data_IF_277853400917
#
_entry.id   IF_277853400917
#
_cell.length_a   1.000
_cell.length_b   1.000
_cell.length_c   1.000
_cell.angle_alpha   90.00
_cell.angle_beta   90.00
_cell.angle_gamma   90.00
#
_symmetry.space_group_name_H-M   'P 1'
#
loop_
_entity.id
_entity.type
_entity.pdbx_description
1 polymer ?
#
# COMPACT_ATOMS: atom_id res chain seq x y z
N UNK A 1 6.14 8.35 44.46
CA UNK A 1 4.53 7.79 44.47
C UNK A 1 4.54 7.35 43.20
N UNK A 2 5.39 7.23 41.96
CA UNK A 2 5.26 6.49 40.39
C UNK A 2 5.33 4.58 40.59
N UNK A 3 5.59 4.39 41.55
CA UNK A 3 5.69 2.65 41.47
C UNK A 3 4.77 1.78 42.21
N UNK A 4 4.39 2.30 43.28
CA UNK A 4 3.01 1.76 43.55
C UNK A 4 2.06 1.16 42.39
N UNK A 5 1.89 2.64 41.95
CA UNK A 5 0.94 2.44 40.44
C UNK A 5 1.10 1.62 39.35
N UNK A 6 2.24 1.24 39.22
CA UNK A 6 2.93 0.13 38.51
C UNK A 6 2.92 -1.00 38.84
N UNK A 7 2.89 -1.61 40.15
CA UNK A 7 2.81 -2.71 40.57
C UNK A 7 1.50 -3.40 40.92
N UNK A 8 0.79 -1.92 41.25
CA UNK A 8 -1.04 -2.31 41.33
C UNK A 8 -1.52 -2.66 39.63
N UNK A 9 -0.84 -1.93 39.12
CA UNK A 9 -1.46 -2.38 37.51
C UNK A 9 -0.63 -3.57 37.11
N UNK A 10 0.22 -3.77 37.80
CA UNK A 10 0.99 -5.62 37.45
C UNK A 10 0.06 -6.36 37.91
N UNK A 11 -0.34 -6.36 39.35
CA UNK A 11 -1.25 -7.11 40.19
C UNK A 11 -2.67 -7.87 39.54
N UNK A 12 -3.18 -6.10 39.07
CA UNK A 12 -4.06 -6.25 38.39
C UNK A 12 -4.29 -7.05 37.20
N UNK A 13 -3.27 -7.38 36.45
CA UNK A 13 -3.13 -7.83 34.77
C UNK A 13 -3.16 -9.43 35.36
N UNK A 14 -1.98 -9.76 35.92
CA UNK A 14 -1.69 -11.04 36.80
C UNK A 14 -3.33 -11.40 37.23
N UNK A 15 -4.09 -11.02 37.65
CA UNK A 15 -5.15 -11.55 38.09
C UNK A 15 -6.33 -12.01 37.08
N UNK A 16 -6.38 -11.03 36.15
CA UNK A 16 -7.29 -10.57 35.21
C UNK A 16 -7.10 -12.27 34.42
N UNK A 17 -5.22 -12.29 34.23
CA UNK A 17 -5.08 -13.42 33.22
C UNK A 17 -5.16 -14.90 34.00
N UNK A 18 -4.99 -14.96 35.31
CA UNK A 18 -4.81 -16.05 36.34
C UNK A 18 -7.15 -16.28 36.41
N UNK A 19 -7.37 -15.54 35.98
CA UNK A 19 -9.34 -15.52 35.86
C UNK A 19 -9.39 -16.29 34.60
N UNK A 20 -8.86 -15.63 33.13
CA UNK A 20 -9.14 -16.32 31.99
C UNK A 20 -8.49 -17.70 31.99
N UNK A 21 -7.22 -17.47 32.54
CA UNK A 21 -7.36 -19.10 32.59
C UNK A 21 -7.89 -20.13 33.09
N UNK A 22 -8.13 -19.82 34.07
CA UNK A 22 -9.01 -20.74 35.09
C UNK A 22 -10.72 -20.72 34.10
N UNK A 23 -11.08 -19.84 33.27
CA UNK A 23 -12.19 -20.37 32.36
C UNK A 23 -11.57 -21.07 31.22
N UNK A 24 -10.90 -20.64 30.70
CA UNK A 24 -10.56 -21.63 29.70
C UNK A 24 -10.05 -22.85 29.74
N UNK A 25 -9.38 -23.23 30.88
CA UNK A 25 -9.04 -24.59 31.50
C UNK A 25 -10.72 -25.20 31.80
N UNK A 26 -11.52 -24.47 32.59
CA UNK A 26 -12.84 -25.38 33.03
C UNK A 26 -13.95 -25.10 31.44
N UNK A 27 -13.40 -24.93 30.90
CA UNK A 27 -14.71 -25.09 29.79
C UNK A 27 -13.70 -25.75 28.60
N UNK A 28 -12.35 -26.23 28.76
CA UNK A 28 -11.79 -27.17 28.07
C UNK A 28 -11.86 -28.16 28.80
N UNK A 29 -11.91 -28.47 29.99
CA UNK A 29 -12.74 -29.90 30.60
C UNK A 29 -13.79 -30.02 30.39
N UNK A 30 -15.25 -28.66 30.41
CA UNK A 30 -16.27 -29.08 30.04
C UNK A 30 -16.54 -29.68 28.99
N UNK A 31 -15.62 -29.40 27.92
CA UNK A 31 -16.07 -29.76 26.76
C UNK A 31 -15.54 -31.20 26.02
N UNK A 32 -15.04 -31.63 26.83
CA UNK A 32 -14.19 -32.90 26.92
C UNK A 32 -15.06 -33.98 26.62
N UNK A 33 -16.27 -33.97 27.20
CA UNK A 33 -17.40 -34.90 27.61
C UNK A 33 -17.84 -35.51 29.03
N UNK A 34 -17.51 -34.68 29.81
CA UNK A 34 -17.79 -35.39 31.19
C UNK A 34 -16.32 -36.30 31.91
N UNK A 35 -16.29 -36.48 33.33
CA UNK A 35 -15.34 -36.67 33.91
C UNK A 35 -14.43 -37.89 33.90
N UNK A 36 -13.42 -37.41 33.13
CA UNK A 36 -12.26 -38.46 32.70
C UNK A 36 -12.19 -39.40 33.53
N UNK A 37 -12.21 -40.63 32.87
CA UNK A 37 -11.44 -41.53 33.83
C UNK A 37 -9.92 -41.14 33.67
N UNK A 38 -9.68 -41.09 34.69
CA UNK A 38 -8.85 -40.35 35.89
C UNK A 38 -6.85 -40.94 34.49
N UNK A 39 -6.87 -40.09 33.34
CA UNK A 39 -5.70 -39.45 33.07
C UNK A 39 -5.40 -38.47 33.75
N UNK A 40 -4.00 -38.42 34.32
CA UNK A 40 -3.31 -37.70 35.69
C UNK A 40 -3.38 -36.01 34.94
N UNK A 41 -4.64 -35.29 35.43
CA UNK A 41 -4.98 -33.76 35.12
C UNK A 41 -4.05 -33.38 35.15
N UNK A 42 -2.79 -33.21 35.91
CA UNK A 42 -1.07 -32.53 35.48
C UNK A 42 -0.78 -32.33 33.96
N UNK A 43 -1.24 -33.51 33.54
CA UNK A 43 -0.51 -34.12 32.01
C UNK A 43 -1.61 -33.13 30.75
N UNK A 44 -2.51 -33.09 31.10
CA UNK A 44 -3.67 -32.32 30.78
C UNK A 44 -3.41 -30.96 30.78
N UNK A 45 -3.38 -30.31 31.86
CA UNK A 45 -3.03 -29.00 31.94
C UNK A 45 -1.35 -28.56 31.64
N UNK A 46 -0.58 -29.56 31.70
CA UNK A 46 0.83 -29.20 31.14
C UNK A 46 0.98 -28.92 29.74
N UNK A 47 -0.03 -29.58 29.07
CA UNK A 47 -0.31 -29.79 27.25
C UNK A 47 -1.16 -28.33 26.92
N UNK A 48 -2.12 -27.76 28.06
CA UNK A 48 -2.66 -26.40 28.04
C UNK A 48 -2.13 -25.31 27.99
N UNK A 49 -0.99 -25.35 29.31
CA UNK A 49 -0.05 -24.28 29.42
C UNK A 49 1.02 -23.97 28.37
N UNK A 50 1.46 -25.71 28.07
CA UNK A 50 2.33 -25.53 27.09
C UNK A 50 1.83 -25.03 25.60
N UNK A 51 0.86 -25.80 25.13
CA UNK A 51 -0.05 -24.86 24.01
C UNK A 51 -0.18 -22.95 24.05
N UNK A 52 -1.05 -22.82 25.32
CA UNK A 52 -0.70 -20.82 25.23
C UNK A 52 0.47 -20.57 25.54
N UNK A 53 1.42 -20.99 26.66
CA UNK A 53 2.89 -20.61 26.54
C UNK A 53 3.61 -20.58 24.84
N UNK A 54 3.61 -21.60 24.01
CA UNK A 54 4.22 -21.54 22.73
C UNK A 54 3.12 -20.06 21.94
N UNK A 55 2.03 -20.51 22.10
CA UNK A 55 1.05 -19.23 20.92
C UNK A 55 1.56 -18.00 22.03
N UNK A 56 1.35 -17.70 22.88
CA UNK A 56 2.08 -16.29 23.85
C UNK A 56 3.17 -16.29 23.19
N UNK A 57 4.10 -17.09 23.40
CA UNK A 57 6.25 -16.57 23.38
C UNK A 57 5.90 -16.87 21.13
N UNK A 58 5.10 -17.13 20.76
CA UNK A 58 5.33 -16.95 19.30
C UNK A 58 4.65 -15.34 19.08
N UNK A 59 3.12 -15.24 19.53
CA UNK A 59 2.94 -13.88 19.52
C UNK A 59 3.80 -13.03 20.03
N UNK A 60 4.67 -12.71 21.68
CA UNK A 60 5.66 -11.93 21.52
C UNK A 60 6.80 -11.81 20.79
N UNK A 61 7.29 -12.94 20.13
CA UNK A 61 8.24 -13.14 19.29
C UNK A 61 8.26 -12.61 18.19
N UNK A 62 6.90 -12.66 17.34
CA UNK A 62 6.42 -11.93 16.63
C UNK A 62 6.47 -10.25 16.82
N UNK A 63 6.17 -9.48 17.87
CA UNK A 63 5.98 -8.35 18.33
C UNK A 63 7.05 -7.87 18.85
N UNK A 64 8.18 -8.68 19.21
CA UNK A 64 9.39 -8.21 19.63
C UNK A 64 10.20 -7.70 18.17
N UNK A 65 10.25 -9.09 17.22
CA UNK A 65 10.61 -9.14 15.82
C UNK A 65 10.09 -8.22 15.28
N UNK A 66 9.10 -7.37 15.27
CA UNK A 66 8.54 -6.66 14.33
C UNK A 66 8.86 -4.91 15.32
N UNK A 67 8.98 -4.78 16.68
CA UNK A 67 9.19 -3.89 17.08
C UNK A 67 11.18 -3.94 16.91
N UNK A 68 11.39 -4.46 17.02
CA UNK A 68 13.42 -4.40 16.41
C UNK A 68 13.25 -3.83 15.43
N UNK A 69 12.52 -4.71 13.94
CA UNK A 69 12.79 -4.29 12.78
C UNK A 69 12.31 -2.78 12.39
N UNK A 70 11.34 -2.41 13.48
CA UNK A 70 10.46 -1.04 13.61
C UNK A 70 12.11 0.02 14.07
N UNK A 71 12.78 -0.30 15.19
CA UNK A 71 13.69 0.25 15.55
C UNK A 71 14.76 0.28 14.70
N UNK A 72 14.78 -0.52 13.54
CA UNK A 72 16.22 -0.71 12.54
C UNK A 72 15.94 -0.03 11.77
N UNK A 73 14.27 0.19 11.31
CA UNK A 73 13.62 0.86 10.04
C UNK A 73 13.93 2.39 10.40
N UNK A 74 13.81 3.05 11.52
CA UNK A 74 13.57 3.94 12.33
C UNK A 74 15.70 4.85 12.48
N UNK A 75 16.07 4.05 12.51
CA UNK A 75 17.44 4.14 12.53
C UNK A 75 18.26 4.46 10.93
N UNK A 76 17.51 3.77 10.04
CA UNK A 76 17.95 3.31 8.13
C UNK A 76 17.09 4.56 7.40
N UNK A 77 16.61 5.96 8.68
CA UNK A 77 16.25 7.25 8.15
C UNK A 77 17.29 7.92 7.30
N UNK A 78 17.00 8.01 5.37
CA UNK A 78 17.90 8.58 4.95
C UNK A 78 17.45 9.71 5.31
N UNK A 79 17.65 10.54 5.89
CA UNK A 79 17.33 12.33 5.80
C UNK A 79 17.76 12.99 4.53
N UNK A 80 17.00 12.28 3.52
CA UNK A 80 16.65 13.85 2.56
C UNK A 80 15.17 13.84 2.19
N UNK A 81 14.75 14.79 3.02
CA UNK A 81 13.51 15.91 2.64
C UNK A 81 14.54 16.53 1.57
N UNK A 82 13.97 16.96 0.39
CA UNK A 82 14.50 17.88 -0.48
C UNK A 82 13.64 17.77 -2.25
N UNK A 83 12.21 17.66 -1.90
CA UNK A 83 11.42 18.08 -3.23
C UNK A 83 12.92 19.24 -4.40
N UNK A 84 13.57 18.96 -5.13
CA UNK A 84 14.39 19.42 -5.85
C UNK A 84 13.80 19.13 -7.58
N UNK A 85 13.10 20.14 -8.09
CA UNK A 85 12.68 20.26 -8.90
C UNK A 85 14.61 20.08 -9.69
N UNK A 86 14.94 19.69 -10.30
CA UNK A 86 16.11 19.67 -10.53
C UNK A 86 16.92 18.32 -11.10
N UNK A 87 16.21 17.10 -10.38
CA UNK A 87 17.17 16.09 -10.97
C UNK A 87 15.97 15.16 -11.68
N UNK A 88 15.80 15.27 -13.01
CA UNK A 88 14.81 14.15 -13.36
C UNK A 88 15.02 12.76 -13.32
N UNK A 89 13.75 12.01 -12.74
CA UNK A 89 14.03 10.46 -12.76
C UNK A 89 14.79 9.84 -13.32
N UNK A 90 15.23 8.51 -13.23
CA UNK A 90 16.10 7.85 -13.68
C UNK A 90 15.43 7.93 -15.23
N UNK A 91 13.75 7.61 -15.27
CA UNK A 91 13.25 7.45 -16.59
C UNK A 91 13.16 9.03 -17.28
N UNK A 92 12.94 9.80 -16.43
CA UNK A 92 13.72 11.26 -17.75
C UNK A 92 15.07 11.06 -18.76
N UNK A 93 15.83 10.29 -17.85
CA UNK A 93 16.86 10.56 -18.27
C UNK A 93 17.25 9.60 -19.85
N UNK A 94 16.35 8.78 -19.83
CA UNK A 94 16.46 8.52 -21.17
C UNK A 94 15.65 9.12 -22.53
N UNK A 95 16.54 9.03 -23.18
CA UNK A 95 16.54 9.80 -24.93
C UNK A 95 14.77 9.17 -25.03
N UNK A 96 14.33 10.64 -25.76
CA UNK A 96 12.77 10.73 -25.77
C UNK A 96 12.39 9.79 -27.07
N UNK A 97 13.34 9.29 -27.87
CA UNK A 97 13.16 8.32 -29.21
C UNK A 97 12.83 7.24 -28.41
N UNK A 98 13.33 6.95 -27.11
CA UNK A 98 13.01 5.40 -26.40
C UNK A 98 11.89 5.82 -25.51
N UNK A 99 11.39 6.94 -25.02
CA UNK A 99 10.43 7.02 -24.21
C UNK A 99 9.23 7.16 -24.58
N UNK A 100 9.01 7.67 -26.10
CA UNK A 100 8.10 7.83 -26.83
C UNK A 100 7.58 6.25 -27.67
N UNK A 101 8.41 5.99 -28.13
CA UNK A 101 8.83 4.61 -28.77
C UNK A 101 7.73 3.66 -27.76
N UNK A 102 8.45 3.61 -26.57
CA UNK A 102 7.58 2.90 -25.35
C UNK A 102 6.68 3.19 -24.51
N UNK A 103 5.95 4.76 -24.78
CA UNK A 103 4.93 5.54 -24.27
C UNK A 103 3.89 4.96 -23.83
N UNK A 104 2.96 3.79 -24.57
CA UNK A 104 1.68 3.13 -24.48
C UNK A 104 2.05 2.45 -23.33
N UNK A 105 3.33 1.16 -23.59
CA UNK A 105 3.42 -0.18 -22.69
C UNK A 105 3.86 0.42 -21.42
N UNK A 106 4.51 1.40 -21.25
CA UNK A 106 5.07 1.91 -20.18
C UNK A 106 3.77 2.74 -19.31
N UNK A 107 2.95 3.07 -19.97
CA UNK A 107 1.71 3.85 -19.38
C UNK A 107 0.63 2.45 -18.72
N UNK A 108 0.82 1.59 -19.49
CA UNK A 108 -0.39 0.16 -19.48
C UNK A 108 0.13 -0.66 -18.33
N UNK A 109 1.41 -0.46 -17.94
CA UNK A 109 2.17 -1.33 -16.77
C UNK A 109 1.64 -0.19 -15.81
N UNK A 110 2.23 0.92 -15.71
CA UNK A 110 1.59 1.90 -14.47
C UNK A 110 0.24 1.82 -14.17
N UNK A 111 -1.01 1.80 -15.16
CA UNK A 111 -2.33 1.66 -15.02
C UNK A 111 -2.27 -0.05 -14.16
N UNK A 112 -1.70 -0.75 -14.48
CA UNK A 112 -1.80 -2.43 -13.83
C UNK A 112 -1.46 -2.16 -12.55
N UNK A 113 0.21 -1.77 -12.07
CA UNK A 113 0.51 -1.16 -10.65
C UNK A 113 -0.67 -0.21 -9.80
N UNK A 114 -1.30 0.31 -10.63
CA UNK A 114 -2.18 1.74 -10.33
C UNK A 114 -3.62 1.49 -10.61
N UNK A 115 -4.41 0.60 -10.23
CA UNK A 115 -5.67 0.66 -10.90
C UNK A 115 -6.59 1.58 -9.97
N UNK A 116 -6.63 1.95 -8.62
CA UNK A 116 -7.06 2.58 -8.21
C UNK A 116 -6.43 3.40 -7.16
N UNK A 117 -6.58 4.40 -6.22
CA UNK A 117 -6.19 5.52 -5.61
C UNK A 117 -5.92 4.61 -4.02
N UNK A 118 -4.87 3.91 -3.96
CA UNK A 118 -4.60 2.69 -2.62
C UNK A 118 -4.38 3.90 -1.57
N UNK A 119 -3.57 5.13 -1.95
CA UNK A 119 -3.51 6.02 -0.82
C UNK A 119 -4.57 6.60 -0.38
N UNK A 120 -5.74 7.16 -0.60
CA UNK A 120 -6.77 7.31 -0.24
C UNK A 120 -7.35 6.18 0.60
N UNK A 121 -7.59 4.59 -0.12
CA UNK A 121 -8.12 3.83 0.32
C UNK A 121 -7.40 3.72 2.27
N UNK A 122 -6.40 3.08 1.90
CA UNK A 122 -5.46 3.13 3.08
C UNK A 122 -5.82 3.76 3.76
N UNK A 123 -5.44 5.63 3.74
CA UNK A 123 -5.84 6.52 4.56
C UNK A 123 -7.21 6.45 5.36
N UNK A 124 -8.62 5.87 4.28
CA UNK A 124 -9.49 6.08 4.76
C UNK A 124 -10.16 4.69 6.43
N UNK A 125 -8.74 3.63 5.70
CA UNK A 125 -8.65 2.38 6.94
C UNK A 125 -8.03 3.11 8.12
N UNK A 126 -6.79 3.71 7.90
CA UNK A 126 -6.55 4.33 9.08
C UNK A 126 -7.30 5.36 9.55
N UNK A 127 -7.89 6.55 9.46
CA UNK A 127 -8.70 7.35 9.68
C UNK A 127 -9.97 6.49 10.65
N UNK A 128 -10.34 5.50 10.18
CA UNK A 128 -11.56 4.68 10.98
C UNK A 128 -10.91 4.21 11.90
N UNK A 129 -9.27 3.27 11.74
CA UNK A 129 -8.86 2.84 13.05
C UNK A 129 -8.23 3.43 14.06
N UNK A 130 -7.99 4.90 13.97
CA UNK A 130 -7.84 5.57 14.83
C UNK A 130 -9.30 6.18 15.88
N UNK A 131 -10.36 6.21 15.11
CA UNK A 131 -11.79 6.64 15.66
C UNK A 131 -12.03 5.28 16.56
N UNK A 132 -11.71 4.04 16.13
CA UNK A 132 -11.83 3.13 17.00
C UNK A 132 -10.94 3.06 18.25
N UNK A 133 -9.30 3.72 18.02
CA UNK A 133 -8.97 3.60 19.19
C UNK A 133 -9.29 4.54 20.13
N UNK A 134 -9.60 5.71 19.75
CA UNK A 134 -10.25 6.63 20.08
C UNK A 134 -11.74 6.20 21.26
N UNK A 135 -12.70 5.45 20.45
CA UNK A 135 -13.72 4.87 21.28
C UNK A 135 -13.12 3.76 22.45
N UNK A 136 -12.05 2.93 22.26
CA UNK A 136 -11.76 1.97 23.01
C UNK A 136 -11.19 2.70 24.38
N UNK A 137 -10.29 3.75 24.00
CA UNK A 137 -9.84 4.47 25.45
C UNK A 137 -10.48 4.91 26.67
N UNK A 138 -12.42 5.03 25.88
CA UNK A 138 -13.61 5.48 26.49
C UNK A 138 -14.18 4.15 27.10
N UNK A 139 -13.52 2.67 26.94
CA UNK A 139 -14.19 1.74 26.81
C UNK A 139 -15.78 1.35 26.16
N UNK A 140 -15.83 1.76 25.04
CA UNK A 140 -17.06 1.79 24.25
C UNK A 140 -16.42 1.46 22.65
N UNK A 141 -17.44 1.10 21.99
CA UNK A 141 -17.44 0.69 20.14
C UNK A 141 -18.18 1.26 19.64
N UNK A 142 -17.66 2.19 18.49
CA UNK A 142 -19.05 2.66 17.68
C UNK A 142 -20.21 1.88 17.25
N UNK A 143 -21.14 2.32 16.70
CA UNK A 143 -22.06 1.30 16.48
C UNK A 143 -21.93 1.29 14.97
N UNK A 144 -21.64 -0.02 14.70
CA UNK A 144 -21.46 -0.86 13.49
C UNK A 144 -19.68 -1.09 13.05
N UNK A 145 -19.36 -1.07 13.70
CA UNK A 145 -17.61 -1.09 13.70
C UNK A 145 -17.26 -2.48 12.99
N UNK A 146 -18.34 -3.41 13.65
CA UNK A 146 -18.21 -4.84 12.68
C UNK A 146 -18.55 -4.72 11.18
N UNK A 147 -19.22 -4.03 10.63
CA UNK A 147 -19.43 -3.94 9.34
C UNK A 147 -18.38 -2.84 8.68
N UNK A 148 -18.23 -2.03 9.51
CA UNK A 148 -16.82 -1.17 8.67
C UNK A 148 -15.79 -1.93 8.99
N UNK A 149 -15.26 -2.49 9.84
CA UNK A 149 -14.35 -3.30 9.85
C UNK A 149 -13.79 -4.06 8.71
N UNK A 150 -15.08 -5.06 8.34
CA UNK A 150 -15.66 -5.61 7.32
C UNK A 150 -15.04 -5.68 5.59
N UNK A 151 -15.11 -3.73 6.00
CA UNK A 151 -15.34 -2.97 5.01
C UNK A 151 -13.99 -2.43 4.57
N UNK A 152 -13.21 -2.33 5.84
CA UNK A 152 -11.74 -2.27 5.53
C UNK A 152 -10.80 -3.47 4.80
N UNK A 153 -11.49 -4.04 5.68
CA UNK A 153 -11.13 -5.68 5.08
C UNK A 153 -10.94 -6.42 3.86
N UNK A 154 -12.32 -6.01 3.24
CA UNK A 154 -12.27 -5.71 2.05
C UNK A 154 -11.91 -4.79 1.13
N UNK A 155 -11.84 -3.80 1.36
CA UNK A 155 -10.71 -2.49 1.04
C UNK A 155 -9.31 -3.10 0.52
N UNK A 156 -9.01 -3.51 1.62
CA UNK A 156 -7.56 -3.85 1.83
C UNK A 156 -7.39 -5.14 0.42
N UNK A 157 -8.23 -6.21 1.00
CA UNK A 157 -7.81 -7.46 -0.38
C UNK A 157 -7.93 -7.26 -1.43
N UNK A 158 -8.28 -5.61 -2.00
CA UNK A 158 -8.41 -4.99 -3.24
C UNK A 158 -6.30 -4.71 -3.28
N UNK A 159 -5.49 -4.27 -2.50
CA UNK A 159 -4.57 -4.04 -2.61
C UNK A 159 -3.53 -5.30 -2.92
N UNK A 160 -4.14 -5.92 -2.04
CA UNK A 160 -3.39 -7.70 -2.55
C UNK A 160 -3.77 -8.05 -3.59
N UNK A 161 -4.51 -7.76 -4.68
CA UNK A 161 -4.68 -8.02 -5.79
C UNK A 161 -4.13 -7.73 -7.25
N UNK A 162 -2.79 -6.52 -6.35
CA UNK A 162 -1.69 -5.33 -7.44
C UNK A 162 -1.32 -7.35 -8.24
N UNK A 163 -0.92 -7.01 -9.15
CA UNK A 163 -0.03 -7.74 -10.12
C UNK A 163 1.31 -8.83 -9.24
N UNK A 164 1.56 -9.38 -9.52
CA UNK A 164 2.88 -10.28 -8.69
C UNK A 164 3.88 -10.57 -10.15
N UNK A 165 4.98 -9.62 -9.91
CA UNK A 165 5.32 -9.05 -11.03
C UNK A 165 5.64 -10.18 -12.14
N UNK A 166 5.10 -9.42 -13.32
CA UNK A 166 5.10 -10.16 -14.60
C UNK A 166 6.22 -10.57 -15.16
N UNK A 167 7.34 -11.32 -14.78
CA UNK A 167 8.74 -11.79 -15.70
C UNK A 167 8.48 -11.48 -16.86
N UNK A 168 8.53 -10.60 -17.12
CA UNK A 168 9.34 -9.60 -18.72
C UNK A 168 10.29 -10.80 -19.76
N UNK A 169 10.08 -11.64 -20.58
CA UNK A 169 11.25 -11.97 -21.02
C UNK A 169 12.65 -11.19 -21.15
N UNK A 170 13.48 -11.88 -21.26
CA UNK A 170 14.59 -11.34 -20.78
C UNK A 170 14.59 -10.70 -21.98
N UNK A 171 15.32 -9.49 -22.34
CA UNK A 171 15.28 -8.22 -23.41
C UNK A 171 16.62 -9.34 -24.56
N UNK A 172 16.60 -9.55 -25.39
CA UNK A 172 17.28 -9.62 -26.68
C UNK A 172 17.40 -7.61 -26.71
N UNK A 173 18.54 -7.33 -26.19
CA UNK A 173 19.00 -5.85 -26.83
C UNK A 173 18.40 -4.86 -26.35
N UNK A 174 18.08 -4.25 -25.55
CA UNK A 174 17.80 -2.85 -25.57
C UNK A 174 16.81 -2.09 -24.86
N UNK A 175 15.90 -3.50 -23.84
CA UNK A 175 14.87 -3.31 -24.01
C UNK A 175 14.54 -2.76 -22.21
N UNK A 176 16.15 -1.28 -21.86
CA UNK A 176 16.76 -1.41 -20.17
C UNK A 176 15.36 -0.48 -19.75
N UNK A 177 14.51 0.47 -20.64
CA UNK A 177 13.56 0.98 -20.35
C UNK A 177 12.88 0.68 -19.56
N UNK A 178 11.71 -0.74 -20.37
CA UNK A 178 10.31 -1.13 -19.54
C UNK A 178 10.73 -1.92 -18.57
N UNK A 179 12.22 -2.31 -18.45
CA UNK A 179 12.60 -3.37 -17.47
C UNK A 179 12.59 -2.11 -16.55
N UNK A 180 13.45 -1.09 -16.15
CA UNK A 180 13.39 0.12 -15.36
C UNK A 180 12.35 0.62 -15.14
N UNK A 181 10.82 0.41 -15.56
CA UNK A 181 10.21 1.27 -15.29
C UNK A 181 9.21 -0.16 -14.36
N UNK A 182 9.21 -1.41 -14.82
CA UNK A 182 8.86 -2.35 -14.64
C UNK A 182 9.72 -2.81 -12.80
N UNK A 183 10.40 -2.82 -12.64
CA UNK A 183 11.57 -3.26 -11.67
C UNK A 183 10.83 -2.20 -10.72
N UNK A 184 10.62 -0.83 -11.04
CA UNK A 184 10.61 0.64 -9.92
C UNK A 184 9.41 0.06 -9.26
N UNK A 185 8.28 -0.17 -10.27
CA UNK A 185 6.89 -0.01 -9.93
C UNK A 185 6.95 -1.44 -8.77
N UNK A 186 7.35 -2.91 -9.51
CA UNK A 186 6.97 -4.04 -8.93
C UNK A 186 7.84 -4.03 -7.29
N UNK A 187 8.43 -3.05 -7.40
CA UNK A 187 9.85 -3.18 -6.16
C UNK A 187 9.04 -2.05 -4.71
N UNK A 188 7.87 -1.53 -5.44
CA UNK A 188 7.35 -0.73 -4.58
C UNK A 188 5.78 -1.57 -4.41
N UNK A 189 5.34 -1.97 -5.46
CA UNK A 189 4.61 -3.01 -5.23
C UNK A 189 4.34 -4.18 -4.02
N UNK A 190 5.51 -4.63 -4.58
CA UNK A 190 5.87 -5.80 -3.06
C UNK A 190 5.91 -5.31 -1.98
N UNK A 191 6.60 -4.59 -1.96
CA UNK A 191 6.97 -3.52 -0.37
C UNK A 191 5.43 -3.52 0.00
N UNK A 192 4.31 -2.67 -0.55
CA UNK A 192 3.07 -2.65 0.01
C UNK A 192 2.16 -3.38 0.30
N UNK A 193 2.49 -4.95 -0.67
CA UNK A 193 1.45 -5.87 -0.42
C UNK A 193 2.23 -6.19 0.34
N UNK A 194 3.23 -6.46 0.94
CA UNK A 194 4.15 -7.26 2.36
C UNK A 194 2.83 -6.47 3.73
N UNK A 195 3.21 -4.96 3.40
CA UNK A 195 2.58 -4.22 4.66
C UNK A 195 1.10 -4.71 5.07
N UNK A 196 0.65 -4.11 4.09
CA UNK A 196 -0.98 -4.99 3.69
C UNK A 196 -0.74 -5.96 4.09
N UNK A 197 -0.92 -7.19 3.71
CA UNK A 197 -0.84 -8.70 4.33
C UNK A 197 -0.34 -8.37 5.70
N UNK A 198 0.07 -7.72 6.47
CA UNK A 198 0.64 -7.82 8.04
C UNK A 198 -0.88 -7.28 8.55
N UNK A 199 -0.74 -5.68 8.04
CA UNK A 199 -2.45 -5.36 8.51
C UNK A 199 -3.37 -6.40 8.42
N UNK A 200 -3.89 -6.96 7.43
CA UNK A 200 -4.75 -7.75 6.97
C UNK A 200 -4.87 -9.17 8.20
N UNK A 201 -3.44 -9.16 8.68
CA UNK A 201 -3.36 -10.53 9.34
C UNK A 201 -3.64 -10.28 10.75
N UNK A 202 -3.12 -8.56 10.56
CA UNK A 202 -3.47 -8.44 12.43
C UNK A 202 -5.03 -7.92 12.69
N UNK A 203 -5.87 -7.31 11.45
CA UNK A 203 -7.01 -7.39 11.80
C UNK A 203 -8.08 -8.47 12.18
N UNK A 204 -7.97 -9.37 11.39
CA UNK A 204 -8.56 -10.65 11.32
C UNK A 204 -8.27 -11.61 12.31
N UNK A 205 -6.84 -11.94 12.70
CA UNK A 205 -6.71 -12.92 13.86
C UNK A 205 -6.34 -12.54 14.97
N UNK A 206 -6.29 -11.06 15.16
CA UNK A 206 -6.26 -10.41 16.52
C UNK A 206 -7.48 -9.56 16.54
N UNK A 207 -7.70 -8.36 16.09
CA UNK A 207 -8.73 -7.43 16.23
C UNK A 207 -9.82 -8.05 16.51
N UNK A 208 -10.36 -8.36 15.43
CA UNK A 208 -11.63 -8.92 15.11
C UNK A 208 -12.14 -9.79 16.22
N UNK A 209 -11.06 -10.74 16.63
CA UNK A 209 -11.41 -11.68 17.48
C UNK A 209 -11.33 -11.01 19.36
N UNK A 210 -10.99 -10.11 19.35
CA UNK A 210 -10.98 -9.04 20.73
C UNK A 210 -12.33 -8.40 20.43
N UNK A 211 -12.98 -7.80 19.53
CA UNK A 211 -13.97 -7.35 19.70
C UNK A 211 -15.06 -8.44 19.43
N UNK A 212 -14.84 -9.62 19.10
CA UNK A 212 -16.27 -10.58 19.10
C UNK A 212 -16.10 -11.16 20.47
N UNK A 213 -14.98 -10.84 21.53
CA UNK A 213 -15.39 -12.28 22.72
C UNK A 213 -16.48 -11.60 23.24
N UNK A 214 -17.09 -12.67 24.21
CA UNK A 214 -18.01 -12.31 25.10
C UNK A 214 -18.05 -11.22 26.29
N UNK A 215 -16.61 -11.44 26.40
CA UNK A 215 -15.51 -10.74 27.52
C UNK A 215 -14.47 -9.75 26.35
N UNK A 216 -15.09 -8.31 26.30
CA UNK A 216 -13.83 -7.55 25.21
C UNK A 216 -12.65 -6.97 26.16
N UNK A 217 -11.81 -7.87 26.28
CA UNK A 217 -10.80 -6.94 26.86
C UNK A 217 -10.08 -5.75 26.54
N UNK A 218 -11.11 -4.71 26.88
CA UNK A 218 -10.66 -3.34 26.10
C UNK A 218 -8.84 -2.61 25.72
N UNK A 219 -8.62 -3.48 27.10
CA UNK A 219 -7.05 -3.32 26.82
C UNK A 219 -6.25 -3.68 25.68
N UNK A 220 -6.39 -5.30 25.52
CA UNK A 220 -5.82 -6.37 24.53
C UNK A 220 -6.29 -5.67 22.92
N UNK A 221 -7.68 -5.44 23.14
CA UNK A 221 -8.23 -4.65 21.82
C UNK A 221 -7.83 -3.37 21.64
N UNK A 222 -7.38 -2.28 22.63
CA UNK A 222 -6.43 -1.12 21.76
C UNK A 222 -5.03 -1.19 21.85
N UNK A 223 -4.18 -2.44 22.28
CA UNK A 223 -3.26 -2.51 22.34
C UNK A 223 -3.15 -2.91 20.61
N UNK A 224 -3.60 -4.27 20.01
CA UNK A 224 -3.92 -4.67 19.31
C UNK A 224 -4.47 -3.32 17.60
N UNK A 225 -5.09 -2.33 18.40
CA UNK A 225 -5.95 -1.45 17.61
C UNK A 225 -4.79 -0.05 17.12
N UNK A 226 -4.04 0.18 18.50
CA UNK A 226 -2.80 0.96 18.16
C UNK A 226 -1.33 0.11 17.24
N UNK A 227 -1.33 -0.85 17.22
CA UNK A 227 -0.01 -2.01 16.18
C UNK A 227 -1.01 -1.74 14.96
N UNK A 228 -2.28 -1.98 14.76
CA UNK A 228 -2.93 -1.88 13.57
C UNK A 228 -2.87 -0.46 12.94
N UNK A 229 -2.92 0.39 13.04
CA UNK A 229 -2.78 2.01 13.24
C UNK A 229 -1.35 1.98 12.70
N UNK A 230 -0.33 1.68 13.19
CA UNK A 230 1.11 2.06 12.99
C UNK A 230 1.57 0.99 11.65
N UNK A 231 0.58 -0.30 11.38
CA UNK A 231 1.14 -0.89 9.93
C UNK A 231 0.14 -0.27 9.17
N UNK A 232 -0.85 0.34 9.38
CA UNK A 232 -1.75 0.85 8.19
C UNK A 232 -0.97 1.95 8.01
N UNK A 233 -0.30 3.17 8.86
CA UNK A 233 0.43 4.34 8.47
C UNK A 233 1.33 3.74 7.72
N UNK A 234 2.39 2.36 8.33
CA UNK A 234 3.56 2.13 7.34
C UNK A 234 2.85 1.77 5.40
N UNK A 235 1.54 1.00 5.83
CA UNK A 235 1.24 0.80 4.74
C UNK A 235 1.55 1.71 3.54
N UNK A 236 0.35 2.96 3.85
CA UNK A 236 0.05 4.41 3.40
C UNK A 236 1.40 4.93 3.09
N UNK A 237 2.32 5.01 3.91
CA UNK A 237 3.73 5.23 3.30
C UNK A 237 4.16 4.99 2.07
N UNK A 238 3.77 3.38 2.41
CA UNK A 238 4.37 2.62 0.43
C UNK A 238 3.73 3.01 -0.33
N UNK A 239 2.09 2.64 -0.08
CA UNK A 239 1.12 3.48 -1.42
C UNK A 239 1.56 4.83 -1.97
N UNK A 240 1.84 5.61 -1.09
CA UNK A 240 2.18 7.08 -1.09
C UNK A 240 3.59 7.32 -2.37
N UNK A 241 4.52 6.43 -2.11
CA UNK A 241 5.94 6.43 -3.14
C UNK A 241 5.78 5.51 -3.49
N UNK A 242 4.59 4.60 -4.10
CA UNK A 242 4.45 3.82 -5.29
C UNK A 242 3.47 4.77 -6.18
N UNK A 243 2.78 5.42 -5.64
CA UNK A 243 2.38 6.59 -6.83
C UNK A 243 3.08 7.71 -7.23
N UNK A 244 4.03 7.95 -6.06
CA UNK A 244 5.33 9.03 -6.51
C UNK A 244 6.09 8.36 -8.00
N UNK A 245 6.06 7.00 -8.06
CA UNK A 245 6.89 6.18 -9.10
C UNK A 245 5.98 6.18 -10.13
N UNK A 246 4.56 6.09 -10.20
CA UNK A 246 3.54 5.72 -10.88
C UNK A 246 3.40 7.14 -11.56
N UNK A 247 3.50 8.21 -10.76
CA UNK A 247 3.11 9.53 -11.34
C UNK A 247 4.67 9.63 -12.22
N UNK A 248 6.04 9.25 -11.85
CA UNK A 248 7.16 9.43 -12.48
C UNK A 248 6.93 9.20 -13.53
N UNK A 249 6.64 7.75 -13.99
CA UNK A 249 6.37 6.94 -14.72
C UNK A 249 5.48 7.86 -15.85
N UNK A 250 4.33 8.45 -15.77
CA UNK A 250 3.19 9.11 -16.45
C UNK A 250 3.96 10.31 -17.05
N UNK A 251 4.91 11.27 -16.42
CA UNK A 251 5.18 12.38 -16.48
C UNK A 251 6.54 11.85 -17.25
N UNK A 252 7.63 10.99 -17.45
CA UNK A 252 8.60 10.37 -18.19
C UNK A 252 7.44 10.07 -19.88
N UNK A 253 6.24 9.62 -19.55
CA UNK A 253 5.67 8.77 -20.46
C UNK A 253 4.89 10.35 -21.34
N UNK A 254 4.66 11.64 -20.84
CA UNK A 254 4.72 12.66 -21.62
C UNK A 254 4.91 14.14 -21.05
N UNK A 255 6.08 13.84 -20.57
CA UNK A 255 6.82 15.09 -21.09
C UNK A 255 7.90 14.92 -22.08
N UNK A 256 7.21 15.60 -22.77
CA UNK A 256 8.46 16.22 -24.57
C UNK A 256 9.20 17.35 -24.06
N UNK A 257 8.70 18.35 -23.40
CA UNK A 257 9.22 19.76 -23.76
C UNK A 257 11.14 19.80 -23.82
N UNK A 258 11.03 20.50 -24.59
CA UNK A 258 12.87 20.98 -25.28
C UNK A 258 13.50 19.17 -25.73
N UNK A 259 12.46 17.98 -25.73
CA UNK A 259 12.81 17.40 -26.69
C UNK A 259 13.33 17.18 -27.94
N UNK A 260 14.21 16.59 -28.67
CA UNK A 260 15.21 16.77 -29.80
C UNK A 260 14.36 15.16 -30.55
N UNK A 261 13.07 15.60 -31.43
CA UNK A 261 12.55 14.15 -32.03
C UNK A 261 12.60 13.93 -33.40
N UNK A 262 13.37 14.95 -33.69
CA UNK A 262 13.65 15.36 -35.35
C UNK A 262 13.70 14.04 -36.24
N UNK A 263 14.47 13.00 -35.90
CA UNK A 263 14.90 11.98 -36.05
C UNK A 263 14.07 10.72 -35.74
N UNK A 264 12.65 11.17 -35.17
CA UNK A 264 12.22 9.93 -34.71
C UNK A 264 10.85 9.53 -35.80
N UNK A 265 10.38 8.34 -36.37
CA UNK A 265 9.31 8.68 -37.02
C UNK A 265 8.46 8.16 -36.44
N UNK A 266 7.34 8.82 -36.73
CA UNK A 266 5.83 9.30 -35.55
C UNK A 266 4.91 8.87 -36.44
N UNK A 267 5.01 7.86 -37.83
CA UNK A 267 3.92 7.32 -37.97
C UNK A 267 3.11 6.13 -36.99
N UNK A 268 2.23 6.41 -36.94
CA UNK A 268 1.62 5.38 -35.74
C UNK A 268 1.43 5.43 -35.10
N UNK A 269 2.16 6.82 -34.31
CA UNK A 269 2.71 6.84 -32.89
C UNK A 269 1.43 7.54 -32.04
N UNK A 270 0.81 7.17 -31.07
CA UNK A 270 -0.28 8.11 -30.18
C UNK A 270 0.73 9.02 -29.43
N UNK A 271 0.27 10.26 -30.17
CA UNK A 271 0.58 11.16 -29.21
C UNK A 271 -0.24 12.11 -28.47
N UNK A 272 -1.64 11.66 -28.33
CA UNK A 272 -2.31 12.50 -27.68
C UNK A 272 -2.04 12.54 -25.92
N UNK A 273 -2.19 13.82 -25.61
CA UNK A 273 -1.58 14.11 -24.33
C UNK A 273 -0.14 14.45 -23.92
N UNK A 274 0.74 14.64 -24.90
CA UNK A 274 2.01 14.81 -24.58
C UNK A 274 2.18 16.15 -24.76
N UNK A 275 2.85 17.00 -23.69
CA UNK A 275 3.19 18.11 -22.92
C UNK A 275 4.42 18.18 -23.76
N UNK A 276 4.66 18.95 -24.63
CA UNK A 276 5.69 19.94 -25.49
C UNK A 276 5.70 21.53 -25.29
N UNK A 277 6.69 22.18 -25.73
CA UNK A 277 7.07 23.78 -25.65
C UNK A 277 8.17 24.14 -26.81
N UNK A 278 7.83 25.38 -27.08
CA UNK A 278 8.25 25.77 -28.46
C UNK A 278 10.00 25.37 -28.67
N UNK A 279 10.26 24.58 -27.26
CA UNK A 279 11.86 24.12 -27.62
C UNK A 279 12.24 23.06 -27.80
N UNK A 280 10.96 22.30 -28.00
CA UNK A 280 10.77 20.53 -28.47
C UNK A 280 10.75 20.82 -29.89
N UNK A 281 12.14 19.87 -30.53
CA UNK A 281 12.41 19.70 -31.94
C UNK A 281 11.69 18.65 -32.76
N UNK A 282 10.50 18.75 -33.38
CA UNK A 282 9.90 17.80 -34.04
C UNK A 282 10.13 17.45 -35.25
N UNK A 283 9.85 16.54 -35.76
CA UNK A 283 10.05 16.29 -37.37
C UNK A 283 9.22 17.18 -38.32
N UNK A 284 10.49 17.74 -39.03
CA UNK A 284 9.65 19.28 -39.75
C UNK A 284 8.43 18.34 -40.16
N UNK A 285 8.24 18.00 -41.40
CA UNK A 285 6.62 17.07 -41.49
C UNK A 285 5.53 16.46 -40.85
N UNK A 286 5.86 16.60 -39.71
CA UNK A 286 5.08 17.07 -38.22
C UNK A 286 4.92 17.97 -37.46
N UNK A 287 5.55 18.98 -37.55
CA UNK A 287 5.97 20.19 -36.78
C UNK A 287 4.17 20.96 -36.87
N UNK A 288 3.90 20.97 -38.19
CA UNK A 288 2.54 21.86 -37.96
C UNK A 288 1.54 21.28 -37.82
N UNK A 289 1.41 20.08 -37.83
CA UNK A 289 0.07 19.15 -37.90
C UNK A 289 0.22 19.24 -36.16
N UNK A 290 1.43 18.87 -35.42
CA UNK A 290 1.00 18.96 -34.13
C UNK A 290 1.07 19.73 -33.43
N UNK A 291 1.45 21.13 -33.99
CA UNK A 291 0.91 22.56 -33.67
C UNK A 291 -0.86 22.32 -33.91
N UNK A 292 -1.17 22.25 -35.20
CA UNK A 292 -2.74 22.24 -35.04
C UNK A 292 -3.67 21.49 -34.21
N UNK A 293 -2.83 20.12 -34.04
CA UNK A 293 -3.72 19.59 -33.20
C UNK A 293 -3.58 19.64 -31.17
N UNK A 294 -2.68 20.77 -31.12
CA UNK A 294 -2.28 21.15 -29.80
C UNK A 294 -3.10 22.17 -29.25
N UNK A 295 -3.44 21.82 -27.76
CA UNK A 295 -3.88 22.93 -26.84
C UNK A 295 -3.27 23.75 -25.85
N UNK A 296 -3.63 24.93 -26.02
CA UNK A 296 -2.83 25.36 -24.29
C UNK A 296 -3.19 24.90 -23.40
N UNK A 297 -1.84 24.17 -22.05
CA UNK A 297 -2.17 23.96 -21.21
C UNK A 297 -2.47 25.14 -20.36
N UNK A 298 -3.77 24.72 -19.18
CA UNK A 298 -4.60 25.98 -18.49
C UNK A 298 -3.21 26.12 -17.57
N UNK A 299 -2.20 25.24 -16.94
CA UNK A 299 -1.31 25.66 -16.16
C UNK A 299 -0.31 26.45 -15.91
N UNK A 300 0.05 26.19 -17.14
CA UNK A 300 1.74 26.76 -17.67
C UNK A 300 1.87 27.35 -18.70
N UNK A 301 2.09 28.74 -18.59
CA UNK A 301 2.26 29.57 -20.06
C UNK A 301 3.30 28.80 -20.79
N UNK A 302 2.71 28.70 -22.47
CA UNK A 302 3.40 28.35 -23.24
C UNK A 302 3.99 26.63 -23.38
N UNK A 303 3.10 25.71 -22.31
CA UNK A 303 3.42 24.55 -22.67
C UNK A 303 1.98 24.29 -23.48
N UNK A 304 1.83 23.11 -23.97
CA UNK A 304 0.88 22.52 -25.28
C UNK A 304 0.94 21.53 -25.03
N UNK A 305 -0.56 20.88 -25.23
CA UNK A 305 -0.92 19.55 -25.10
C UNK A 305 -1.23 19.00 -26.42
N UNK A 306 -0.90 18.14 -27.51
CA UNK A 306 -1.38 17.40 -28.33
C UNK A 306 -2.59 16.82 -27.53
N UNK A 307 -3.17 17.40 -28.18
CA UNK A 307 -4.91 16.93 -28.47
C UNK A 307 -5.24 15.17 -29.17
N UNK A 308 -6.55 15.00 -29.18
CA UNK A 308 -7.06 14.19 -29.95
C UNK A 308 -6.81 14.63 -31.56
N UNK A 309 -5.82 13.53 -32.76
CA UNK A 309 -5.77 14.02 -33.94
C UNK A 309 -6.67 14.30 -34.16
N UNK A 310 -7.71 15.42 -34.86
CA UNK A 310 -8.96 15.51 -35.63
C UNK A 310 -8.34 14.15 -37.12
N UNK A 311 -9.19 13.08 -36.56
CA UNK A 311 -8.97 11.98 -38.03
C UNK A 311 -9.92 12.65 -38.97
N UNK A 312 -9.34 12.91 -39.98
CA UNK A 312 -9.57 13.49 -41.39
C UNK A 312 -11.08 13.09 -41.19
N UNK A 313 -12.30 14.31 -40.43
CA UNK A 313 -13.55 14.06 -40.37
C UNK A 313 -14.07 14.47 -41.83
N UNK A 314 -14.02 13.69 -42.08
CA UNK A 314 -14.89 13.29 -43.84
C UNK A 314 -16.60 13.50 -42.82
N UNK A 315 -16.86 14.25 -42.30
CA UNK A 315 -18.63 15.11 -42.03
C UNK A 315 -18.77 15.25 -43.82
N UNK A 316 -19.53 14.53 -44.52
CA UNK A 316 -19.89 14.69 -45.56
C UNK A 316 -20.71 16.18 -45.27
N UNK A 317 -20.09 16.96 -45.82
CA UNK A 317 -21.15 18.05 -46.22
C UNK A 317 -21.86 17.27 -47.40
N UNK A 318 -23.01 17.08 -47.14
CA UNK A 318 -24.47 17.18 -48.38
C UNK A 318 -25.94 17.25 -46.86
N UNK A 319 -26.28 18.02 -46.72
CA UNK A 319 -27.77 18.61 -47.37
C UNK A 319 -29.09 18.11 -45.94
#
# INVERSE_FOLDING_TARGET
MSHDSAEERFDTLLASMYEQLGVAVYDGLMGAGGPPELHDPDRVLGQLLAAVHRQTGAAVGRRLARRRNKMLASERRPVNGGCVYGEGTVLMRRPASVRLKYREEALRIARTYWPQDLVQILRDALDYVQDVITHLETDSLPPGSRQTLTRVSASIGHVLALPESPQLPPALAGYDYLETVENDLSGGAIRLMSQVRDVQQLLETELVPHLLAAEVSWLGALEVAQDLADDLDLAHREAAALSEVVGAVEEASTDFRGADLRSVDLEGVDLEGIRWDATTMWPPEWEERIWKASLEEKTDRGVLIVGVEPHDSTVPADL
#
